data_IF_169421878550
#
_entry.id   IF_169421878550
#
_cell.length_a   1.000
_cell.length_b   1.000
_cell.length_c   1.000
_cell.angle_alpha   90.00
_cell.angle_beta   90.00
_cell.angle_gamma   90.00
#
_symmetry.space_group_name_H-M   'P 1'
#
loop_
_entity.id
_entity.type
_entity.pdbx_description
1 polymer ?
#
# COMPACT_ATOMS: atom_id res chain seq x y z
N UNK A 1 15.40 -9.13 -15.11
CA UNK A 1 14.84 -8.89 -13.53
C UNK A 1 14.75 -10.04 -13.03
N UNK A 2 15.12 -10.22 -11.96
CA UNK A 2 15.18 -11.82 -10.93
C UNK A 2 14.23 -11.81 -10.09
N UNK A 3 14.31 -10.69 -9.04
CA UNK A 3 13.88 -10.01 -7.56
C UNK A 3 12.33 -9.89 -8.14
N UNK A 4 11.62 -8.56 -9.35
CA UNK A 4 10.45 -8.77 -9.56
C UNK A 4 9.72 -10.09 -10.18
N UNK A 5 10.34 -11.20 -10.36
CA UNK A 5 9.64 -12.09 -10.68
C UNK A 5 9.48 -13.30 -9.73
N UNK A 6 10.30 -13.08 -8.54
CA UNK A 6 10.08 -13.60 -7.44
C UNK A 6 9.26 -13.22 -6.36
N UNK A 7 8.44 -12.22 -6.40
CA UNK A 7 7.80 -11.70 -5.41
C UNK A 7 6.43 -12.21 -5.59
N UNK A 8 5.93 -12.84 -4.62
CA UNK A 8 4.72 -13.66 -4.73
C UNK A 8 3.42 -12.95 -5.19
N UNK A 9 2.91 -13.49 -5.06
CA UNK A 9 1.35 -12.54 -5.44
C UNK A 9 0.57 -12.25 -4.06
N UNK A 10 0.27 -11.10 -4.16
CA UNK A 10 -0.22 -10.10 -3.33
C UNK A 10 -1.60 -11.04 -2.78
N UNK A 11 -2.15 -11.39 -1.73
CA UNK A 11 -3.22 -12.23 -1.24
C UNK A 11 -4.13 -10.88 -0.67
N UNK A 12 -5.15 -10.91 -0.69
CA UNK A 12 -6.52 -10.05 0.07
C UNK A 12 -6.01 -9.99 1.80
N UNK A 13 -5.27 -11.12 2.27
CA UNK A 13 -5.19 -10.96 3.97
C UNK A 13 -3.57 -10.31 4.09
N UNK A 14 -3.05 -10.09 3.29
CA UNK A 14 -1.75 -9.33 3.24
C UNK A 14 -1.57 -7.58 2.48
N UNK A 15 -2.82 -7.46 2.36
CA UNK A 15 -3.30 -5.89 2.11
C UNK A 15 -4.32 -5.25 3.11
N UNK A 16 -3.75 -4.42 3.27
CA UNK A 16 -4.65 -3.28 3.56
C UNK A 16 -5.39 -1.58 2.66
N UNK A 17 -6.29 -1.54 2.35
CA UNK A 17 -7.27 -0.56 1.77
C UNK A 17 -7.27 0.17 2.26
N UNK A 18 -7.53 1.41 2.26
CA UNK A 18 -7.72 2.99 2.61
C UNK A 18 -8.15 3.84 2.24
N UNK A 19 -9.10 5.15 2.58
CA UNK A 19 -9.89 5.73 2.02
C UNK A 19 -9.40 7.06 2.52
N UNK A 20 -9.04 8.37 2.25
CA UNK A 20 -8.90 9.41 2.63
C UNK A 20 -10.43 10.02 3.15
N UNK A 21 -10.51 10.23 4.18
CA UNK A 21 -11.49 11.24 4.30
C UNK A 21 -11.38 12.58 4.59
N UNK A 22 -12.05 13.56 3.43
CA UNK A 22 -11.87 14.72 3.99
C UNK A 22 -12.56 15.56 5.17
N UNK A 23 -12.02 16.37 5.87
CA UNK A 23 -12.85 16.86 6.87
C UNK A 23 -12.86 18.69 6.60
N UNK A 24 -13.98 19.18 6.80
CA UNK A 24 -13.88 20.73 7.16
C UNK A 24 -12.56 21.44 7.22
N UNK A 25 -12.11 22.16 6.07
CA UNK A 25 -11.21 22.82 5.99
C UNK A 25 -9.96 22.38 4.90
N UNK A 26 -10.14 20.61 4.67
CA UNK A 26 -8.62 20.21 3.84
C UNK A 26 -9.12 20.71 2.60
N UNK A 27 -7.74 21.13 1.63
CA UNK A 27 -7.71 21.41 0.06
C UNK A 27 -7.16 20.15 -0.97
N UNK A 28 -7.66 19.19 -0.07
CA UNK A 28 -7.52 17.58 -1.10
C UNK A 28 -8.54 17.40 -2.15
N UNK A 29 -8.47 18.00 -3.00
CA UNK A 29 -9.91 17.62 -4.16
C UNK A 29 -9.51 15.99 -4.42
N UNK A 30 -9.71 15.00 -3.43
CA UNK A 30 -9.51 14.07 -3.77
C UNK A 30 -11.74 13.66 -4.36
N UNK A 31 -12.04 12.88 -5.07
CA UNK A 31 -13.05 12.45 -5.55
C UNK A 31 -14.08 11.49 -4.49
N UNK A 32 -14.26 12.06 -3.76
CA UNK A 32 -14.57 11.57 -2.41
C UNK A 32 -16.09 10.00 -2.70
N UNK A 33 -16.53 10.16 -3.67
CA UNK A 33 -17.21 9.69 -4.57
C UNK A 33 -16.91 8.47 -5.67
N UNK A 34 -15.39 8.29 -5.11
CA UNK A 34 -15.06 6.92 -5.92
C UNK A 34 -14.95 6.18 -5.05
N UNK A 35 -14.94 4.79 -5.69
CA UNK A 35 -14.25 3.52 -4.64
C UNK A 35 -12.82 3.12 -4.93
N UNK A 36 -12.14 4.43 -5.52
CA UNK A 36 -10.25 4.62 -5.23
C UNK A 36 -9.78 4.59 -4.02
N UNK A 37 -8.99 3.94 -3.56
CA UNK A 37 -8.47 3.77 -2.65
C UNK A 37 -7.41 4.97 -2.68
N UNK A 38 -7.13 5.80 -1.71
CA UNK A 38 -6.37 6.47 -1.15
C UNK A 38 -5.22 6.44 -0.32
N UNK A 39 -4.97 5.11 0.14
CA UNK A 39 -4.16 4.55 0.88
C UNK A 39 -3.88 3.12 1.05
N UNK A 40 -2.86 2.86 1.08
CA UNK A 40 -2.31 0.88 0.56
C UNK A 40 -1.58 0.82 1.31
N UNK A 41 -1.22 -0.30 1.74
CA UNK A 41 -0.35 -0.84 2.93
C UNK A 41 -0.23 -2.64 2.53
N UNK A 42 1.03 -3.13 2.14
CA UNK A 42 0.96 -4.11 2.39
C UNK A 42 2.46 -5.33 2.54
N UNK A 43 2.00 -6.36 2.94
CA UNK A 43 3.40 -7.70 3.67
C UNK A 43 3.83 -8.21 1.81
N UNK A 44 4.73 -7.65 1.76
CA UNK A 44 5.11 -8.60 0.17
C UNK A 44 6.40 -9.74 0.68
N UNK A 45 6.20 -10.91 0.23
CA UNK A 45 7.17 -11.61 0.30
C UNK A 45 7.77 -12.12 -0.62
N UNK A 46 9.51 -12.01 -0.87
CA UNK A 46 10.08 -12.60 -2.57
C UNK A 46 10.58 -13.65 -2.20
N UNK A 47 10.12 -14.73 -3.11
CA UNK A 47 10.63 -16.37 -3.02
C UNK A 47 11.97 -16.56 -3.51
N UNK A 48 13.21 -16.52 -2.61
CA UNK A 48 14.32 -16.65 -3.25
C UNK A 48 15.41 -16.97 -1.48
N UNK A 49 16.66 -17.20 -1.92
CA UNK A 49 17.01 -17.91 -0.82
C UNK A 49 17.43 -16.87 -0.11
N UNK A 50 17.72 -15.40 -0.02
CA UNK A 50 17.90 -14.21 0.35
C UNK A 50 16.87 -13.54 1.64
N UNK A 51 15.75 -13.79 1.10
CA UNK A 51 14.50 -13.88 1.81
C UNK A 51 13.28 -14.31 2.36
N UNK A 52 13.91 -15.58 2.34
CA UNK A 52 12.79 -16.99 2.32
C UNK A 52 11.98 -16.16 3.67
N UNK A 53 10.42 -16.28 3.58
CA UNK A 53 9.93 -16.01 5.08
C UNK A 53 9.80 -14.54 5.87
N UNK A 54 10.64 -13.29 4.98
CA UNK A 54 10.76 -12.30 5.02
C UNK A 54 9.88 -11.41 4.86
N UNK A 55 9.31 -10.86 5.58
CA UNK A 55 8.23 -9.59 4.69
C UNK A 55 8.36 -8.23 4.56
N UNK A 56 8.29 -7.88 3.56
CA UNK A 56 8.73 -6.33 2.86
C UNK A 56 7.54 -5.79 2.88
N UNK A 57 7.16 -4.83 4.29
CA UNK A 57 6.03 -3.79 4.46
C UNK A 57 6.39 -2.72 3.58
N UNK A 58 5.31 -2.45 2.45
CA UNK A 58 5.08 -1.32 2.06
C UNK A 58 4.12 -0.53 2.10
N UNK A 59 4.35 1.03 2.47
CA UNK A 59 3.12 1.89 2.73
C UNK A 59 3.33 2.96 1.52
N UNK A 60 1.94 3.61 1.21
CA UNK A 60 1.71 4.51 0.38
C UNK A 60 0.21 5.48 0.70
N UNK A 61 0.05 6.19 0.36
CA UNK A 61 -0.99 6.87 0.11
C UNK A 61 -0.70 8.88 0.24
N UNK A 62 -1.79 9.00 0.02
CA UNK A 62 -2.09 10.39 0.10
C UNK A 62 -2.72 11.26 1.56
N UNK A 63 -2.56 12.15 1.92
CA UNK A 63 -2.82 12.70 3.01
C UNK A 63 -2.61 12.36 4.57
N UNK A 64 -0.97 11.49 4.30
CA UNK A 64 -0.46 10.98 5.55
C UNK A 64 0.31 12.30 6.10
N UNK A 65 -0.19 11.94 7.67
CA UNK A 65 0.55 12.74 8.78
C UNK A 65 2.11 13.13 8.43
N UNK A 66 2.72 12.55 7.96
CA UNK A 66 4.56 12.47 7.66
C UNK A 66 4.70 12.12 6.36
N UNK A 67 5.53 13.26 5.46
CA UNK A 67 5.56 12.70 4.67
C UNK A 67 7.18 12.22 4.44
N UNK A 68 7.03 11.07 4.05
CA UNK A 68 8.30 9.94 3.90
C UNK A 68 9.48 10.42 2.80
#
# INVERSE_FOLDING_TARGET
VKVLRSIRRLEPGNVILGQYKATSGDKVDVKLNSLTPTYFAAALYIDNASWDGVPFLIKAGIGLIRHG
#
